data_IF_743991564256
#
_entry.id   IF_743991564256
#
_cell.length_a   1.000
_cell.length_b   1.000
_cell.length_c   1.000
_cell.angle_alpha   90.00
_cell.angle_beta   90.00
_cell.angle_gamma   90.00
#
_symmetry.space_group_name_H-M   'P 1'
#
loop_
_entity.id
_entity.type
_entity.pdbx_description
1 polymer ?
#
# COMPACT_ATOMS: atom_id res chain seq x y z
N UNK A 1 25.08 -8.70 5.52
CA UNK A 1 25.45 -7.62 4.98
C UNK A 1 26.99 -7.06 5.67
N UNK A 2 27.20 -7.12 6.61
CA UNK A 2 28.66 -6.52 7.03
C UNK A 2 30.11 -7.35 6.40
N UNK A 3 30.44 -8.25 6.23
CA UNK A 3 31.19 -9.20 5.89
C UNK A 3 31.89 -8.53 4.90
N UNK A 4 30.40 -8.60 3.70
CA UNK A 4 31.00 -8.15 1.56
C UNK A 4 31.26 -6.85 1.49
N UNK A 5 30.68 -5.81 2.51
CA UNK A 5 30.62 -4.57 2.43
C UNK A 5 32.47 -4.55 3.03
N UNK A 6 32.81 -4.94 3.85
CA UNK A 6 34.52 -4.67 4.27
C UNK A 6 35.04 -5.10 3.27
N UNK A 7 34.63 -6.25 2.64
CA UNK A 7 35.46 -6.71 1.84
C UNK A 7 36.03 -6.15 0.33
N UNK A 8 34.50 -5.57 0.44
CA UNK A 8 34.58 -4.83 -1.23
C UNK A 8 35.15 -3.55 -1.14
N UNK A 9 35.06 -3.16 0.49
CA UNK A 9 35.59 -1.74 0.43
C UNK A 9 37.20 -1.94 0.83
N UNK A 10 38.00 -2.79 1.10
CA UNK A 10 39.15 -2.95 0.64
C UNK A 10 39.84 -3.02 -0.33
N UNK A 11 38.80 -2.87 -1.44
CA UNK A 11 39.49 -3.04 -3.04
C UNK A 11 40.19 -1.47 -3.56
N UNK A 12 39.94 -0.44 -2.89
CA UNK A 12 40.24 1.24 -2.59
C UNK A 12 41.90 1.17 -2.20
N UNK A 13 42.26 0.95 -0.96
CA UNK A 13 43.34 0.21 -0.44
C UNK A 13 44.31 -0.10 -1.33
N UNK A 14 43.81 -1.54 -1.96
CA UNK A 14 44.93 -2.29 -2.29
C UNK A 14 45.04 -1.85 -3.56
N UNK A 15 43.92 -1.16 -4.51
CA UNK A 15 44.44 -0.13 -6.11
C UNK A 15 45.23 0.94 -5.94
N UNK A 16 45.60 1.34 -4.66
CA UNK A 16 46.08 2.63 -4.34
C UNK A 16 47.65 2.04 -3.93
N UNK A 17 47.47 0.58 -3.60
CA UNK A 17 48.90 -0.13 -3.52
C UNK A 17 50.03 -0.41 -4.64
N UNK A 18 49.07 -0.57 -5.20
CA UNK A 18 49.11 -1.18 -6.57
C UNK A 18 49.72 -0.19 -7.86
N UNK A 19 49.55 1.16 -7.22
CA UNK A 19 49.84 2.31 -8.64
C UNK A 19 51.21 2.70 -8.93
N UNK A 20 51.76 2.68 -9.91
CA UNK A 20 53.12 2.35 -10.77
C UNK A 20 53.74 3.92 -9.48
N UNK A 21 55.38 4.08 -9.02
CA UNK A 21 55.72 4.79 -8.38
C UNK A 21 56.29 6.10 -8.94
N UNK A 22 56.09 5.83 -10.20
CA UNK A 22 55.78 7.29 -11.07
C UNK A 22 54.78 8.28 -10.87
N UNK A 23 53.71 7.65 -10.37
CA UNK A 23 52.59 8.65 -9.63
C UNK A 23 52.83 9.16 -8.71
N UNK A 24 52.23 10.71 -8.40
CA UNK A 24 52.05 11.51 -6.84
C UNK A 24 51.36 10.41 -6.29
N UNK A 25 51.80 10.06 -5.22
CA UNK A 25 50.80 9.15 -4.39
C UNK A 25 49.93 9.87 -3.84
N UNK A 26 49.58 11.56 -3.46
CA UNK A 26 47.82 11.71 -3.76
C UNK A 26 46.96 12.46 -4.72
N UNK A 27 47.82 12.34 -6.29
CA UNK A 27 46.92 12.32 -7.25
C UNK A 27 46.50 10.63 -7.52
N UNK A 28 47.24 9.84 -7.52
CA UNK A 28 46.70 8.21 -7.53
C UNK A 28 45.81 8.08 -6.51
N UNK A 29 45.82 8.40 -5.04
CA UNK A 29 45.02 8.44 -4.24
C UNK A 29 43.25 9.19 -4.56
N UNK A 30 43.45 10.28 -4.86
CA UNK A 30 42.66 11.16 -5.23
C UNK A 30 42.09 10.66 -5.99
N UNK A 31 42.56 9.96 -7.66
CA UNK A 31 41.96 9.44 -8.40
C UNK A 31 40.84 8.45 -8.05
N UNK A 32 41.58 6.88 -7.71
CA UNK A 32 40.86 6.23 -6.87
C UNK A 32 39.99 6.15 -6.20
N UNK A 33 39.80 7.25 -5.24
CA UNK A 33 38.55 7.60 -4.41
C UNK A 33 37.39 8.23 -5.39
N UNK A 34 37.92 8.78 -6.55
CA UNK A 34 36.82 9.99 -7.05
C UNK A 34 36.12 8.79 -8.13
N UNK A 35 36.88 7.84 -8.54
CA UNK A 35 36.55 6.38 -9.19
C UNK A 35 35.70 5.75 -8.13
N UNK A 36 35.95 5.29 -7.24
CA UNK A 36 35.09 4.83 -6.68
C UNK A 36 34.03 5.45 -6.13
N UNK A 37 33.72 6.39 -5.58
CA UNK A 37 32.57 7.07 -5.43
C UNK A 37 31.44 7.61 -6.57
N UNK A 38 32.23 7.71 -8.02
CA UNK A 38 31.13 7.52 -9.12
C UNK A 38 30.90 6.34 -9.40
N UNK A 39 31.33 5.10 -9.29
CA UNK A 39 31.12 3.85 -9.59
C UNK A 39 30.46 3.74 -8.27
N UNK A 40 30.56 3.68 -6.59
CA UNK A 40 29.24 3.35 -6.16
C UNK A 40 27.85 4.04 -6.09
N UNK A 41 27.74 5.43 -6.62
CA UNK A 41 26.78 6.79 -7.22
C UNK A 41 26.23 5.43 -8.05
N UNK A 42 26.65 5.19 -9.20
CA UNK A 42 25.90 4.45 -10.44
C UNK A 42 26.03 3.04 -10.47
N UNK A 43 26.92 2.29 -9.32
CA UNK A 43 26.18 1.38 -9.16
C UNK A 43 24.92 0.96 -7.76
N UNK A 44 24.75 1.99 -7.21
CA UNK A 44 23.77 2.01 -6.16
C UNK A 44 22.42 2.37 -6.96
N UNK A 45 22.18 3.23 -8.29
CA UNK A 45 21.52 3.97 -8.77
C UNK A 45 21.04 2.61 -9.58
N UNK A 46 21.80 1.96 -10.23
CA UNK A 46 21.14 1.06 -11.07
C UNK A 46 20.92 -0.13 -10.76
N UNK A 47 21.33 -0.74 -9.74
CA UNK A 47 20.97 -1.75 -8.73
C UNK A 47 19.33 -1.31 -8.27
N UNK A 48 19.67 -0.49 -7.59
CA UNK A 48 17.99 -0.07 -6.52
C UNK A 48 16.63 0.19 -7.67
N UNK A 49 17.17 0.98 -8.83
CA UNK A 49 16.32 1.77 -9.36
C UNK A 49 15.99 0.82 -11.15
N UNK A 50 16.74 0.00 -11.58
CA UNK A 50 16.97 -0.51 -12.57
C UNK A 50 16.86 -1.99 -12.11
N UNK A 51 18.04 -2.74 -11.39
CA UNK A 51 17.92 -4.38 -11.49
C UNK A 51 16.38 -4.61 -10.23
N UNK A 52 16.38 -3.53 -9.45
CA UNK A 52 15.52 -4.20 -8.13
C UNK A 52 13.83 -3.64 -9.18
N UNK A 53 13.79 -3.11 -9.63
CA UNK A 53 12.68 -1.98 -10.34
C UNK A 53 12.03 -3.19 -11.30
N UNK A 54 13.16 -3.81 -12.25
CA UNK A 54 12.34 -4.78 -13.48
C UNK A 54 12.66 -5.91 -13.15
N UNK A 55 13.54 -6.23 -12.55
CA UNK A 55 14.10 -8.27 -12.27
C UNK A 55 13.29 -8.51 -11.08
N UNK A 56 13.17 -7.54 -9.83
CA UNK A 56 13.16 -7.81 -8.55
C UNK A 56 14.15 -8.24 -7.91
N UNK A 57 13.82 -8.55 -6.21
CA UNK A 57 15.47 -7.86 -5.51
C UNK A 57 15.90 -9.28 -5.49
N UNK A 58 15.66 -10.99 -5.65
CA UNK A 58 16.19 -11.71 -5.94
C UNK A 58 16.90 -11.62 -7.17
N UNK A 59 16.83 -11.40 -8.23
CA UNK A 59 17.56 -11.62 -9.50
C UNK A 59 18.63 -10.57 -9.12
N UNK A 60 18.15 -9.23 -8.47
CA UNK A 60 19.28 -8.20 -7.79
C UNK A 60 20.23 -8.77 -7.61
N UNK A 61 20.14 -9.56 -6.08
CA UNK A 61 20.95 -10.07 -5.11
C UNK A 61 21.85 -11.17 -6.09
N UNK A 62 21.09 -12.06 -6.84
CA UNK A 62 21.91 -12.99 -7.56
C UNK A 62 23.17 -12.61 -8.87
N UNK A 63 22.77 -11.51 -9.71
CA UNK A 63 23.43 -10.30 -10.50
C UNK A 63 24.65 -9.85 -9.69
N UNK A 64 24.39 -9.37 -8.66
CA UNK A 64 25.10 -8.28 -8.03
C UNK A 64 26.21 -9.96 -7.48
N UNK A 65 26.52 -10.83 -7.33
CA UNK A 65 26.66 -12.03 -6.64
C UNK A 65 27.59 -12.51 -8.20
N UNK A 66 26.77 -12.85 -9.28
CA UNK A 66 27.32 -13.00 -10.08
C UNK A 66 28.48 -12.20 -10.66
N UNK A 67 28.20 -11.06 -10.72
CA UNK A 67 29.65 -9.84 -11.07
C UNK A 67 30.42 -9.71 -10.18
N UNK A 68 30.29 -10.22 -8.87
CA UNK A 68 31.45 -10.04 -7.81
C UNK A 68 32.69 -11.62 -8.14
N UNK A 69 31.58 -12.42 -8.57
CA UNK A 69 32.06 -13.61 -9.11
C UNK A 69 33.29 -13.39 -9.59
N UNK A 70 32.58 -12.81 -11.39
CA UNK A 70 33.54 -12.45 -12.12
C UNK A 70 34.68 -11.62 -12.45
N UNK A 71 34.38 -10.90 -11.46
CA UNK A 71 35.57 -9.61 -10.69
C UNK A 71 36.68 -10.87 -10.06
N UNK A 72 35.88 -11.48 -9.45
CA UNK A 72 37.34 -12.80 -8.81
C UNK A 72 37.77 -13.93 -9.87
N UNK A 73 37.21 -13.69 -10.71
CA UNK A 73 37.75 -15.16 -11.97
C UNK A 73 38.75 -13.97 -12.14
N UNK A 74 39.17 -13.27 -12.65
CA UNK A 74 39.54 -11.61 -12.92
C UNK A 74 41.47 -11.77 -12.21
N UNK A 75 41.23 -12.06 -10.38
CA UNK A 75 42.01 -11.89 -9.58
C UNK A 75 42.72 -13.27 -9.25
N UNK A 76 42.30 -14.33 -9.11
CA UNK A 76 42.78 -15.55 -9.04
C UNK A 76 43.88 -16.01 -10.17
N UNK A 77 44.91 -16.70 -9.32
CA UNK A 77 45.89 -17.41 -9.92
C UNK A 77 45.07 -18.90 -10.78
N UNK A 78 44.78 -18.66 -11.99
CA UNK A 78 44.87 -20.38 -12.40
C UNK A 78 45.46 -21.45 -12.34
N UNK A 79 46.44 -21.07 -12.06
CA UNK A 79 47.69 -22.60 -12.47
C UNK A 79 47.88 -23.10 -10.65
N UNK A 80 47.20 -22.58 -9.46
CA UNK A 80 47.17 -22.81 -8.14
C UNK A 80 46.48 -24.25 -7.66
N UNK A 81 46.53 -25.13 -6.99
CA UNK A 81 45.96 -26.27 -7.14
C UNK A 81 44.62 -26.00 -5.72
N UNK A 82 44.79 -24.42 -5.14
CA UNK A 82 43.58 -23.82 -4.63
C UNK A 82 42.42 -23.59 -5.48
N UNK A 83 42.75 -23.65 -7.13
CA UNK A 83 41.66 -22.61 -8.07
C UNK A 83 40.17 -23.86 -7.70
N UNK A 84 40.58 -24.78 -7.93
CA UNK A 84 39.62 -25.68 -8.27
C UNK A 84 38.20 -25.70 -6.84
N UNK A 85 38.62 -25.44 -5.70
CA UNK A 85 37.87 -25.46 -4.24
C UNK A 85 37.36 -24.30 -4.36
N UNK A 86 38.18 -22.92 -5.00
CA UNK A 86 37.18 -21.61 -5.04
C UNK A 86 36.21 -21.59 -5.93
N UNK A 87 36.72 -21.97 -7.10
CA UNK A 87 35.45 -22.09 -8.44
C UNK A 87 34.04 -23.22 -7.80
N UNK A 88 34.54 -24.60 -7.64
CA UNK A 88 33.60 -25.06 -6.90
C UNK A 88 32.60 -24.46 -6.24
N UNK A 89 33.37 -23.75 -4.67
CA UNK A 89 32.55 -22.84 -3.72
C UNK A 89 32.03 -21.94 -4.29
N UNK A 90 32.85 -20.66 -5.32
CA UNK A 90 31.88 -19.64 -5.47
C UNK A 90 30.28 -20.25 -6.76
N UNK A 91 30.64 -21.31 -7.16
CA UNK A 91 29.53 -21.83 -8.08
C UNK A 91 28.12 -22.25 -7.57
N UNK A 92 28.91 -22.90 -6.08
CA UNK A 92 27.83 -23.90 -5.26
C UNK A 92 27.12 -22.01 -4.13
N UNK A 93 27.62 -21.65 -3.84
CA UNK A 93 26.91 -20.17 -3.63
C UNK A 93 26.27 -19.61 -4.38
N UNK A 94 26.57 -19.45 -5.87
CA UNK A 94 25.51 -19.05 -6.86
C UNK A 94 24.66 -19.91 -7.06
N UNK A 95 24.75 -20.90 -6.93
CA UNK A 95 23.69 -22.04 -6.94
C UNK A 95 22.58 -21.66 -5.64
N UNK A 96 22.95 -21.84 -4.20
CA UNK A 96 22.19 -22.08 -3.12
C UNK A 96 21.87 -20.07 -3.18
N UNK A 97 21.80 -19.18 -3.74
CA UNK A 97 21.59 -17.82 -3.69
C UNK A 97 20.07 -17.78 -4.69
N UNK A 98 20.44 -18.39 -6.18
CA UNK A 98 19.82 -18.68 -7.27
C UNK A 98 18.57 -19.48 -6.94
N UNK A 99 18.75 -20.64 -5.74
CA UNK A 99 17.69 -21.35 -5.64
C UNK A 99 16.70 -20.59 -4.22
N UNK A 100 16.89 -19.74 -2.93
CA UNK A 100 16.70 -19.37 -2.40
C UNK A 100 15.88 -17.96 -2.78
N UNK A 101 16.98 -17.07 -3.21
CA UNK A 101 16.15 -16.19 -3.48
C UNK A 101 15.38 -15.60 -4.82
N UNK A 102 15.09 -16.29 -6.11
CA UNK A 102 14.44 -16.66 -6.83
C UNK A 102 13.58 -17.48 -7.11
N UNK A 103 14.17 -18.61 -6.65
CA UNK A 103 13.20 -20.14 -7.34
C UNK A 103 12.13 -20.26 -6.06
N UNK A 104 12.62 -20.00 -4.69
CA UNK A 104 11.86 -20.30 -3.63
C UNK A 104 11.06 -19.34 -3.01
N UNK A 105 11.16 -17.49 -3.54
CA UNK A 105 9.84 -16.69 -3.89
C UNK A 105 9.50 -16.84 -4.89
N UNK A 106 9.67 -17.41 -5.87
CA UNK A 106 8.28 -17.46 -6.41
C UNK A 106 7.24 -18.67 -6.48
N UNK A 107 7.75 -19.81 -5.74
CA UNK A 107 6.94 -20.51 -5.22
C UNK A 107 6.40 -19.84 -3.90
N UNK A 108 6.89 -19.05 -3.36
CA UNK A 108 6.00 -18.37 -1.98
C UNK A 108 4.84 -17.59 -2.30
N UNK A 109 5.49 -17.00 -3.58
CA UNK A 109 4.17 -15.74 -3.84
C UNK A 109 3.92 -16.19 -4.98
N UNK A 110 2.37 -15.59 -5.56
CA UNK A 110 1.60 -15.48 -6.60
C UNK A 110 1.99 -14.18 -7.57
N UNK A 111 2.81 -13.08 -6.99
CA UNK A 111 3.77 -12.27 -7.50
C UNK A 111 4.20 -11.31 -6.85
N UNK A 112 5.60 -11.13 -7.20
CA UNK A 112 6.83 -9.99 -6.39
C UNK A 112 6.89 -8.26 -7.35
N UNK A 113 6.53 -7.59 -6.89
CA UNK A 113 6.51 -6.14 -7.40
C UNK A 113 7.30 -5.10 -6.67
N UNK A 114 7.94 -3.92 -7.54
CA UNK A 114 8.19 -3.07 -6.68
C UNK A 114 7.55 -2.53 -5.47
N UNK A 115 6.15 -2.43 -5.17
CA UNK A 115 5.15 -2.26 -4.31
C UNK A 115 5.33 -3.55 -3.56
N UNK A 116 4.85 -4.46 -3.63
CA UNK A 116 4.25 -5.58 -2.88
C UNK A 116 4.89 -6.96 -3.14
N UNK A 117 4.60 -8.02 -2.23
CA UNK A 117 4.53 -9.28 -2.19
C UNK A 117 3.09 -9.82 -2.31
N UNK A 118 2.15 -10.46 -3.42
CA UNK A 118 1.16 -10.82 -3.12
C UNK A 118 1.15 -12.37 -3.18
N UNK A 119 0.62 -13.12 -1.98
CA UNK A 119 -0.19 -14.59 -1.86
C UNK A 119 -1.84 -14.54 -1.82
N UNK A 120 -2.34 -16.15 -2.72
CA UNK A 120 -3.15 -16.33 -2.53
C UNK A 120 -3.26 -17.74 -1.54
N UNK A 121 -3.72 -17.89 -0.57
CA UNK A 121 -3.53 -19.20 0.34
C UNK A 121 -5.20 -19.23 0.70
N UNK A 122 -5.75 -21.00 0.56
CA UNK A 122 -6.64 -21.11 1.09
C UNK A 122 -6.88 -21.30 2.07
N UNK A 123 -8.44 -21.39 2.41
CA UNK A 123 -8.65 -21.04 4.37
C UNK A 123 -10.02 -22.02 4.16
N UNK A 124 -10.26 -22.34 5.40
CA UNK A 124 -11.50 -23.56 5.28
C UNK A 124 -12.55 -22.92 4.84
N UNK A 125 -12.98 -21.70 5.11
CA UNK A 125 -14.41 -21.07 4.40
C UNK A 125 -14.55 -20.21 3.09
N UNK A 126 -13.00 -20.46 2.87
CA UNK A 126 -12.88 -19.71 1.05
C UNK A 126 -11.65 -19.27 0.87
N UNK A 127 -11.30 -18.37 0.62
CA UNK A 127 -9.67 -17.85 0.00
C UNK A 127 -9.28 -16.49 0.62
N UNK A 128 -7.70 -16.32 1.01
CA UNK A 128 -7.23 -15.39 1.77
C UNK A 128 -6.41 -14.75 0.53
N UNK A 129 -6.51 -13.48 0.54
CA UNK A 129 -5.19 -12.06 -0.32
C UNK A 129 -4.76 -11.58 0.70
N UNK A 130 -2.97 -12.05 0.66
CA UNK A 130 -1.90 -11.59 1.56
C UNK A 130 -1.07 -10.72 0.33
N UNK A 131 -1.09 -9.46 1.23
CA UNK A 131 -0.26 -8.86 0.60
C UNK A 131 0.85 -7.89 2.19
N UNK A 132 2.11 -8.08 1.37
CA UNK A 132 3.25 -7.97 2.61
C UNK A 132 3.06 -8.53 3.45
N UNK A 133 2.88 -9.44 3.73
CA UNK A 133 2.58 -10.54 4.78
C UNK A 133 1.21 -10.57 5.47
N UNK A 134 0.81 -9.19 5.64
CA UNK A 134 -0.58 -8.98 6.12
C UNK A 134 -1.52 -9.37 5.40
N UNK A 135 -2.84 -9.44 6.07
CA UNK A 135 -4.23 -10.35 5.45
C UNK A 135 -4.72 -9.42 5.03
N UNK A 136 -4.78 -8.97 3.48
CA UNK A 136 -5.21 -7.24 2.38
C UNK A 136 -6.84 -7.79 2.86
N UNK A 137 -7.41 -9.22 1.87
CA UNK A 137 -8.51 -9.33 1.99
C UNK A 137 -8.85 -10.99 1.85
N UNK A 138 -10.02 -11.24 2.44
CA UNK A 138 -11.08 -12.06 2.31
C UNK A 138 -11.90 -12.55 1.28
N UNK A 139 -12.38 -13.54 0.46
CA UNK A 139 -13.49 -13.92 0.31
C UNK A 139 -14.17 -15.42 0.32
N UNK A 140 -15.15 -15.37 0.93
CA UNK A 140 -16.17 -16.78 1.42
C UNK A 140 -16.08 -17.59 0.18
N UNK A 141 -16.56 -18.64 -0.07
CA UNK A 141 -16.38 -19.32 -1.41
C UNK A 141 -18.06 -19.70 -1.72
N UNK A 142 -18.64 -19.87 -0.54
CA UNK A 142 -20.50 -19.84 -1.31
C UNK A 142 -20.87 -18.72 -1.33
N UNK A 143 -20.74 -17.61 -0.74
CA UNK A 143 -21.31 -16.23 -0.14
C UNK A 143 -20.75 -14.97 -0.85
N UNK A 144 -19.23 -15.03 -0.84
CA UNK A 144 -18.45 -14.77 -1.80
C UNK A 144 -18.18 -12.97 -0.75
N UNK A 145 -18.87 -13.44 0.39
CA UNK A 145 -18.70 -12.43 1.78
C UNK A 145 -16.80 -12.00 1.87
N UNK A 146 -17.09 -10.80 2.05
CA UNK A 146 -15.76 -10.27 2.73
C UNK A 146 -15.33 -10.53 3.89
N UNK A 147 -14.39 -9.79 4.61
CA UNK A 147 -14.16 -9.60 6.21
C UNK A 147 -15.31 -8.83 6.98
N UNK A 148 -15.58 -8.58 8.03
CA UNK A 148 -16.33 -7.93 8.34
C UNK A 148 -16.49 -6.67 7.92
N UNK A 149 -15.04 -6.10 8.20
CA UNK A 149 -15.36 -4.33 8.04
C UNK A 149 -15.66 -4.11 6.81
N UNK A 150 -15.30 -4.86 5.68
CA UNK A 150 -15.50 -4.63 3.68
C UNK A 150 -17.38 -4.59 4.25
N UNK A 151 -17.40 -5.65 4.66
CA UNK A 151 -19.45 -6.03 4.89
C UNK A 151 -19.94 -4.83 5.96
N UNK A 152 -19.69 -4.61 6.41
CA UNK A 152 -19.53 -2.96 7.86
C UNK A 152 -20.01 -1.73 6.40
N UNK A 153 -18.47 -1.68 5.31
CA UNK A 153 -18.46 -0.72 4.63
C UNK A 153 -19.74 -0.83 3.72
N UNK A 154 -19.91 -2.13 2.76
CA UNK A 154 -20.99 -2.35 2.15
C UNK A 154 -22.62 -1.81 2.49
N UNK A 155 -22.89 -2.41 3.87
CA UNK A 155 -24.15 -1.93 5.21
C UNK A 155 -24.41 -0.70 4.28
N UNK A 156 -23.08 0.26 5.14
CA UNK A 156 -23.14 1.21 4.89
C UNK A 156 -23.58 2.10 3.50
N UNK A 157 -22.43 2.00 2.65
CA UNK A 157 -22.63 2.43 1.52
C UNK A 157 -24.14 2.08 0.54
N UNK A 158 -24.39 0.63 0.25
CA UNK A 158 -25.47 0.26 -0.18
C UNK A 158 -27.12 -0.17 0.79
N UNK A 159 -26.60 0.99 1.71
CA UNK A 159 -28.11 1.40 2.14
C UNK A 159 -28.65 2.24 1.58
N UNK A 160 -28.71 2.91 0.75
CA UNK A 160 -29.28 4.14 -0.40
C UNK A 160 -28.97 3.05 -1.71
N UNK A 161 -30.43 4.01 -2.83
CA UNK A 161 -29.85 3.72 -3.29
C UNK A 161 -28.87 4.34 -4.37
N UNK A 162 -28.13 3.50 -5.39
CA UNK A 162 -26.47 3.60 -5.72
C UNK A 162 -26.63 3.12 -6.99
N UNK A 163 -27.88 3.25 -8.16
CA UNK A 163 -28.24 3.07 -9.62
C UNK A 163 -27.43 4.34 -10.17
N UNK A 164 -26.27 4.19 -10.77
CA UNK A 164 -26.12 4.86 -11.88
C UNK A 164 -25.11 6.02 -10.54
N UNK A 165 -25.08 5.60 -9.54
CA UNK A 165 -23.69 6.64 -8.36
C UNK A 165 -22.53 5.96 -8.97
N UNK A 166 -21.48 7.00 -8.43
CA UNK A 166 -19.90 6.96 -9.13
C UNK A 166 -19.25 6.80 -7.55
N UNK A 167 -18.87 5.36 -7.32
CA UNK A 167 -17.77 4.99 -6.45
C UNK A 167 -16.17 4.78 -6.80
N UNK A 168 -15.62 5.41 -6.25
CA UNK A 168 -13.95 5.51 -6.25
C UNK A 168 -13.67 4.57 -5.03
N UNK A 169 -12.91 3.55 -5.06
CA UNK A 169 -12.15 2.87 -4.21
C UNK A 169 -10.12 3.45 -4.31
N UNK A 170 -10.29 3.82 -3.44
CA UNK A 170 -8.69 3.94 -3.23
C UNK A 170 -8.39 2.84 -2.45
N UNK A 171 -7.53 1.95 -3.14
CA UNK A 171 -7.15 0.82 -2.54
C UNK A 171 -7.58 -0.50 -3.30
N UNK A 172 -7.27 -1.26 -3.49
CA UNK A 172 -7.79 -2.72 -4.34
C UNK A 172 -7.75 -4.14 -3.70
N UNK A 173 -7.24 -3.80 -2.23
CA UNK A 173 -7.13 -5.29 -1.52
C UNK A 173 -8.08 -6.56 -2.15
N UNK A 174 -7.93 -7.40 -2.94
CA UNK A 174 -8.97 -8.05 -3.13
C UNK A 174 -10.49 -7.74 -3.86
N UNK A 175 -10.49 -6.40 -4.23
CA UNK A 175 -11.84 -6.14 -5.10
C UNK A 175 -13.18 -6.75 -3.90
N UNK A 176 -13.34 -6.48 -2.86
CA UNK A 176 -14.01 -7.40 -2.30
C UNK A 176 -15.38 -6.57 -1.61
N UNK A 177 -15.24 -5.47 -2.15
CA UNK A 177 -16.61 -4.29 -2.45
C UNK A 177 -17.46 -4.62 -3.26
N UNK A 178 -16.71 -4.82 -4.13
CA UNK A 178 -17.86 -5.92 -5.37
C UNK A 178 -17.93 -6.57 -5.89
N UNK A 179 -17.62 -7.60 -4.83
CA UNK A 179 -17.42 -8.96 -5.53
C UNK A 179 -19.05 -9.49 -5.41
N UNK A 180 -20.09 -9.12 -4.66
CA UNK A 180 -21.68 -9.41 -4.54
C UNK A 180 -21.72 -8.37 -5.43
N UNK A 181 -23.63 -8.40 -5.67
CA UNK A 181 -24.07 -6.85 -6.14
C UNK A 181 -23.57 -5.89 -6.19
N UNK A 182 -23.49 -4.96 -6.94
CA UNK A 182 -23.56 -3.40 -6.73
C UNK A 182 -24.61 -2.48 -7.02
N UNK A 183 -25.75 -3.31 -7.22
CA UNK A 183 -27.32 -2.67 -7.09
C UNK A 183 -27.10 -1.47 -7.92
N UNK A 184 -26.54 -1.24 -9.52
CA UNK A 184 -26.35 -0.69 -10.07
C UNK A 184 -25.18 0.81 -9.87
N UNK A 185 -24.01 0.74 -8.90
CA UNK A 185 -23.14 1.51 -8.84
C UNK A 185 -21.89 0.90 -9.72
N UNK A 186 -21.49 2.02 -10.44
CA UNK A 186 -20.47 2.50 -10.96
C UNK A 186 -18.75 2.89 -9.99
N UNK A 187 -18.38 1.17 -10.25
CA UNK A 187 -17.11 1.64 -9.42
C UNK A 187 -16.08 1.76 -9.88
N UNK A 188 -14.69 2.48 -9.78
CA UNK A 188 -13.63 2.61 -9.73
C UNK A 188 -12.60 2.33 -8.82
N UNK A 189 -11.68 1.05 -9.54
CA UNK A 189 -10.69 1.01 -8.01
C UNK A 189 -9.48 1.73 -8.55
N UNK A 190 -8.92 2.44 -7.52
CA UNK A 190 -7.63 2.31 -7.90
C UNK A 190 -6.32 2.23 -6.55
N UNK A 191 -5.52 1.38 -7.46
CA UNK A 191 -4.31 1.12 -6.89
C UNK A 191 -2.99 1.50 -7.27
N UNK A 192 -1.63 1.78 -6.76
CA UNK A 192 -0.65 1.65 -7.43
C UNK A 192 -0.12 0.41 -7.91
N UNK A 193 -0.50 -0.60 -6.96
CA UNK A 193 0.82 -2.06 -8.45
C UNK A 193 -0.37 -2.43 -9.15
N UNK A 194 -0.67 -2.60 -10.67
CA UNK A 194 -0.92 -2.93 -11.39
C UNK A 194 -1.16 -4.27 -11.70
N UNK A 195 -0.52 -5.16 -10.84
CA UNK A 195 -0.43 -6.57 -10.98
C UNK A 195 -1.14 -6.65 -9.90
N UNK A 196 -1.95 -6.29 -9.28
CA UNK A 196 -2.98 -6.46 -8.67
C UNK A 196 -4.27 -7.18 -8.46
N UNK A 197 -5.03 -6.69 -9.86
CA UNK A 197 -5.23 -6.83 -11.01
C UNK A 197 -5.85 -8.14 -11.42
N UNK A 198 -4.59 -8.87 -12.03
CA UNK A 198 -5.03 -10.05 -12.84
C UNK A 198 -4.43 -11.12 -11.74
N UNK A 199 -3.88 -10.28 -10.47
CA UNK A 199 -3.63 -11.83 -9.25
C UNK A 199 -4.87 -12.06 -8.78
N UNK A 200 -5.77 -11.06 -8.34
CA UNK A 200 -6.95 -11.16 -7.90
C UNK A 200 -7.95 -11.82 -8.73
N UNK A 201 -7.89 -11.62 -10.41
CA UNK A 201 -8.65 -12.27 -10.87
C UNK A 201 -8.81 -13.52 -11.20
N UNK A 202 -7.22 -14.12 -11.25
CA UNK A 202 -6.55 -14.60 -11.64
C UNK A 202 -6.85 -16.07 -10.36
N UNK A 203 -6.51 -15.61 -9.03
CA UNK A 203 -5.87 -16.98 -7.94
C UNK A 203 -6.97 -16.74 -7.10
N UNK A 204 -7.51 -15.07 -7.16
CA UNK A 204 -8.53 -14.94 -5.62
C UNK A 204 -9.33 -14.41 -5.67
N UNK A 205 -10.27 -14.27 -6.71
CA UNK A 205 -11.47 -14.03 -6.97
C UNK A 205 -11.83 -15.48 -7.75
N UNK A 206 -10.93 -15.75 -8.88
CA UNK A 206 -11.62 -16.76 -9.72
C UNK A 206 -12.73 -16.45 -11.22
N UNK A 207 -12.53 -14.69 -10.61
CA UNK A 207 -13.68 -14.00 -11.86
C UNK A 207 -12.91 -12.57 -12.43
N UNK A 208 -13.30 -12.14 -13.19
CA UNK A 208 -13.24 -10.40 -13.80
C UNK A 208 -13.96 -9.75 -12.62
N UNK A 209 -13.22 -8.95 -12.49
CA UNK A 209 -13.49 -7.50 -10.89
C UNK A 209 -14.66 -6.89 -11.70
N UNK A 210 -15.78 -6.44 -11.28
CA UNK A 210 -16.93 -5.92 -11.15
C UNK A 210 -16.46 -4.88 -11.14
N UNK A 211 -16.28 -3.81 -12.29
CA UNK A 211 -15.79 -2.36 -12.22
C UNK A 211 -14.56 -1.99 -13.17
N UNK A 212 -14.56 -0.70 -12.78
CA UNK A 212 -12.90 -0.01 -13.83
C UNK A 212 -11.82 -0.21 -12.72
N UNK A 213 -10.62 -0.28 -13.52
CA UNK A 213 -9.55 -0.75 -12.01
C UNK A 213 -8.83 0.41 -13.09
N UNK A 214 -7.68 1.55 -12.27
CA UNK A 214 -6.94 2.31 -12.48
C UNK A 214 -5.41 2.16 -11.97
N UNK A 215 -4.82 1.85 -12.50
CA UNK A 215 -3.18 1.58 -11.52
C UNK A 215 -2.71 3.24 -11.60
N UNK A 216 -2.54 3.59 -10.35
CA UNK A 216 -1.98 4.83 -10.07
C UNK A 216 -1.82 5.15 -8.40
N UNK A 217 -1.18 6.13 -8.12
CA UNK A 217 -1.15 6.69 -6.83
C UNK A 217 -2.19 7.64 -6.67
N UNK A 218 -3.10 7.51 -5.11
CA UNK A 218 -3.86 8.03 -4.82
C UNK A 218 -4.43 9.27 -4.05
N UNK A 219 -3.31 9.63 -4.13
CA UNK A 219 -3.11 11.29 -3.72
C UNK A 219 -2.97 12.06 -5.31
N UNK A 220 -2.12 11.31 -6.03
CA UNK A 220 -1.62 12.04 -7.35
C UNK A 220 -2.42 11.85 -8.15
N UNK A 221 -3.81 10.99 -8.21
CA UNK A 221 -4.78 11.11 -8.94
C UNK A 221 -5.53 11.70 -8.60
N UNK A 222 -6.49 11.70 -6.96
CA UNK A 222 -7.51 13.00 -6.56
C UNK A 222 -6.87 14.36 -7.24
N UNK A 223 -5.36 14.82 -7.03
CA UNK A 223 -5.31 15.92 -7.55
C UNK A 223 -4.78 16.20 -8.95
N UNK A 224 -4.79 15.42 -9.78
CA UNK A 224 -5.07 15.53 -11.27
C UNK A 224 -6.10 15.29 -11.58
N UNK A 225 -7.10 14.60 -11.21
CA UNK A 225 -8.71 14.32 -11.46
C UNK A 225 -9.58 15.50 -11.06
N UNK A 226 -10.65 16.46 -12.68
CA UNK A 226 -11.29 17.25 -12.42
C UNK A 226 -12.89 16.48 -12.17
N UNK A 227 -12.99 15.16 -11.79
CA UNK A 227 -13.83 14.31 -11.31
C UNK A 227 -14.32 14.48 -10.10
N UNK A 228 -16.03 14.32 -9.65
CA UNK A 228 -16.06 14.64 -8.68
C UNK A 228 -16.95 13.32 -8.05
N UNK A 229 -16.80 12.43 -7.23
CA UNK A 229 -17.72 11.08 -6.63
C UNK A 229 -19.06 11.17 -5.66
N UNK A 230 -19.78 10.39 -5.98
CA UNK A 230 -20.69 10.22 -5.13
C UNK A 230 -20.06 9.69 -3.40
N UNK A 231 -19.66 8.54 -3.58
CA UNK A 231 -18.65 8.08 -2.52
C UNK A 231 -17.33 7.44 -3.42
N UNK A 232 -16.23 8.13 -2.00
CA UNK A 232 -14.74 7.74 -2.03
C UNK A 232 -14.88 6.85 -0.82
N UNK A 233 -14.22 5.66 -0.96
CA UNK A 233 -13.40 4.66 -0.05
C UNK A 233 -12.11 4.52 0.19
N UNK A 234 -11.52 4.93 1.35
CA UNK A 234 -10.25 4.73 1.39
C UNK A 234 -9.49 3.57 2.00
N UNK A 235 -9.11 2.80 1.27
CA UNK A 235 -8.95 1.63 1.87
C UNK A 235 -7.38 1.26 1.44
N UNK A 236 -6.88 2.02 1.99
CA UNK A 236 -5.57 2.22 1.40
C UNK A 236 -4.59 1.14 2.03
N UNK A 237 -4.53 0.70 3.56
CA UNK A 237 -4.08 0.91 4.80
C UNK A 237 -4.14 -0.62 5.40
N UNK A 238 -3.11 -1.54 4.60
CA UNK A 238 -3.24 -3.08 5.15
C UNK A 238 -2.36 -3.57 6.40
N UNK A 239 -1.44 -2.38 6.99
CA UNK A 239 -1.06 -2.21 8.51
C UNK A 239 -0.58 -0.52 8.58
N UNK A 240 -0.67 -0.42 10.25
CA UNK A 240 -0.38 1.00 10.77
C UNK A 240 1.06 0.69 10.71
N UNK A 241 1.91 0.08 10.69
CA UNK A 241 3.47 0.36 10.15
C UNK A 241 3.80 0.35 8.68
N UNK A 242 3.12 0.17 7.99
CA UNK A 242 3.43 0.68 6.22
C UNK A 242 2.00 1.79 6.43
N UNK A 243 1.54 1.77 6.49
CA UNK A 243 0.80 3.71 6.08
C UNK A 243 1.71 4.16 5.34
N UNK A 244 1.38 4.86 3.64
CA UNK A 244 2.04 5.60 3.29
C UNK A 244 1.68 6.96 3.56
N UNK A 245 3.16 7.77 3.77
CA UNK A 245 2.73 8.78 4.92
C UNK A 245 2.09 9.86 4.28
N UNK A 246 2.45 10.16 2.73
CA UNK A 246 1.65 10.94 2.36
C UNK A 246 -0.27 10.76 2.08
N UNK A 247 -1.24 9.65 2.51
CA UNK A 247 -2.13 9.33 2.37
C UNK A 247 -2.60 9.17 3.75
N UNK A 248 -2.05 9.71 4.85
CA UNK A 248 -2.27 9.97 6.18
C UNK A 248 -2.31 11.07 6.77
N UNK A 249 -2.74 11.89 5.81
CA UNK A 249 -2.36 13.55 6.29
C UNK A 249 -3.77 15.04 6.11
N UNK A 250 -3.75 15.59 6.94
CA UNK A 250 -4.91 16.33 6.44
C UNK A 250 -5.19 16.78 5.27
N UNK A 251 -4.42 17.27 4.72
CA UNK A 251 -4.36 17.44 3.45
C UNK A 251 -5.26 16.47 2.31
N UNK A 252 -4.36 15.52 2.50
CA UNK A 252 -5.10 14.56 1.87
C UNK A 252 -6.76 14.04 2.52
N UNK A 253 -7.01 13.86 3.44
CA UNK A 253 -8.38 13.67 4.12
C UNK A 253 -9.03 15.08 3.48
N UNK A 254 -8.86 16.21 3.45
CA UNK A 254 -9.33 17.30 2.87
C UNK A 254 -9.58 17.07 1.37
N UNK A 255 -8.23 16.80 0.62
CA UNK A 255 -8.69 16.49 -0.87
C UNK A 255 -9.78 15.75 -0.96
N UNK A 256 -9.56 14.35 -0.46
CA UNK A 256 -10.73 13.66 -0.13
C UNK A 256 -12.39 14.33 -0.55
N UNK A 257 -12.50 14.98 0.43
CA UNK A 257 -13.49 15.93 1.10
C UNK A 257 -13.61 16.53 -0.22
N UNK A 258 -12.89 17.58 -0.73
CA UNK A 258 -13.14 18.19 -2.54
C UNK A 258 -13.60 17.60 -3.17
N UNK A 259 -12.89 16.08 -3.22
CA UNK A 259 -13.60 15.44 -4.53
C UNK A 259 -14.72 14.80 -4.05
N UNK A 260 -15.72 14.39 -3.72
CA UNK A 260 -16.81 14.47 -2.77
C UNK A 260 -17.71 15.47 -4.02
N UNK A 261 -19.16 14.60 -4.09
CA UNK A 261 -20.18 15.42 -4.99
C UNK A 261 -20.94 16.01 -3.48
N UNK A 262 -21.51 16.95 -3.53
CA UNK A 262 -22.88 18.25 -2.79
C UNK A 262 -22.95 16.91 -1.43
N UNK A 263 -23.55 15.79 -1.99
CA UNK A 263 -24.30 15.36 -1.04
C UNK A 263 -23.51 13.87 -0.71
N UNK A 264 -21.95 13.68 -1.11
CA UNK A 264 -21.07 12.38 -1.42
C UNK A 264 -20.54 12.01 0.37
N UNK A 265 -20.30 11.00 0.36
CA UNK A 265 -19.75 10.38 1.38
C UNK A 265 -18.30 9.80 1.38
N UNK A 266 -17.26 10.05 2.45
CA UNK A 266 -16.07 9.13 2.20
C UNK A 266 -16.58 8.37 3.14
N UNK A 267 -15.69 6.90 2.80
CA UNK A 267 -16.06 6.22 3.32
C UNK A 267 -14.55 5.30 4.20
N UNK A 268 -13.69 5.29 5.30
CA UNK A 268 -12.64 5.30 5.63
C UNK A 268 -12.50 3.91 6.49
N UNK A 269 -10.87 3.04 5.79
CA UNK A 269 -10.95 2.10 6.57
C UNK A 269 -9.86 1.84 7.70
N UNK A 270 -9.57 2.36 8.88
CA UNK A 270 -8.64 3.10 9.46
C UNK A 270 -8.18 1.95 10.64
N UNK A 271 -6.95 1.16 10.27
CA UNK A 271 -6.24 0.24 11.35
C UNK A 271 -5.65 1.11 12.75
N UNK A 272 -6.70 1.09 13.99
CA UNK A 272 -6.38 1.78 15.05
C UNK A 272 -6.89 1.36 16.38
N UNK A 273 -6.07 1.17 17.52
CA UNK A 273 -6.74 1.30 18.88
C UNK A 273 -7.88 1.91 19.26
N UNK A 274 -9.11 1.70 19.56
CA UNK A 274 -10.56 1.64 19.27
C UNK A 274 -10.44 2.64 20.95
N UNK A 275 -9.83 2.56 21.95
CA UNK A 275 -9.13 3.42 22.89
C UNK A 275 -8.97 4.86 22.49
N UNK A 276 -8.00 5.07 21.44
CA UNK A 276 -7.05 5.82 21.18
C UNK A 276 -6.48 6.63 22.33
N UNK A 277 -5.70 5.32 23.06
CA UNK A 277 -4.47 5.55 24.11
C UNK A 277 -3.55 5.47 23.44
N UNK A 278 -3.02 5.50 22.54
CA UNK A 278 -2.06 5.86 21.88
C UNK A 278 -1.87 6.82 20.56
N UNK A 279 -0.50 7.50 20.80
CA UNK A 279 -0.18 8.66 19.90
C UNK A 279 -0.63 8.30 18.04
N UNK A 280 -0.49 7.52 17.85
CA UNK A 280 -0.67 7.28 16.24
C UNK A 280 -2.30 7.10 15.98
N UNK A 281 -2.99 6.61 16.76
CA UNK A 281 -4.62 6.04 16.62
C UNK A 281 -5.16 7.52 17.12
N UNK A 282 -4.64 8.89 18.14
CA UNK A 282 -5.09 9.67 18.79
C UNK A 282 -5.03 10.20 17.76
N UNK A 283 -3.44 10.72 16.78
CA UNK A 283 -3.36 11.37 16.01
C UNK A 283 -3.97 11.19 14.20
N UNK A 284 -4.27 10.16 14.37
CA UNK A 284 -5.45 9.93 13.03
C UNK A 284 -6.46 10.23 13.15
N UNK A 285 -7.29 9.49 14.31
CA UNK A 285 -8.31 9.84 14.12
C UNK A 285 -8.48 11.44 14.62
N UNK A 286 -7.58 12.56 14.96
CA UNK A 286 -8.32 14.36 15.41
C UNK A 286 -7.40 14.45 13.73
N UNK A 287 -6.77 13.79 13.08
CA UNK A 287 -6.31 13.89 11.39
C UNK A 287 -7.44 14.02 10.62
N UNK A 288 -8.17 12.48 10.38
CA UNK A 288 -9.82 12.65 9.84
C UNK A 288 -10.37 13.52 10.39
N UNK A 289 -10.95 13.87 11.13
CA UNK A 289 -12.30 14.44 12.10
C UNK A 289 -12.05 15.97 11.66
N UNK A 290 -10.73 16.74 11.88
CA UNK A 290 -10.40 18.15 11.78
C UNK A 290 -11.00 17.80 10.02
N UNK A 291 -10.02 17.38 8.66
CA UNK A 291 -10.45 17.19 7.31
C UNK A 291 -11.71 17.05 7.22
N UNK A 292 -12.85 16.00 8.14
CA UNK A 292 -14.38 15.70 7.41
C UNK A 292 -14.73 15.55 9.06
N UNK A 293 -15.22 17.09 9.32
CA UNK A 293 -15.91 17.21 10.51
C UNK A 293 -16.80 16.27 10.87
N UNK A 294 -18.05 15.73 9.71
CA UNK A 294 -19.00 15.27 9.67
C UNK A 294 -18.77 14.05 9.78
N UNK A 295 -18.01 12.73 10.88
CA UNK A 295 -18.26 11.36 10.54
C UNK A 295 -19.13 10.92 11.76
N UNK A 296 -19.43 9.45 11.46
CA UNK A 296 -19.77 8.82 12.00
C UNK A 296 -18.68 7.32 12.33
N UNK A 297 -18.54 6.66 13.64
CA UNK A 297 -17.61 5.76 13.65
C UNK A 297 -18.07 4.19 14.22
N UNK A 298 -17.76 3.68 12.70
CA UNK A 298 -18.21 1.65 13.67
C UNK A 298 -17.02 0.97 13.72
N UNK A 299 -16.93 0.52 14.71
CA UNK A 299 -15.66 -0.34 15.14
C UNK A 299 -16.03 -1.64 15.66
N UNK A 300 -15.47 -2.62 14.92
CA UNK A 300 -15.44 -4.20 14.88
C UNK A 300 -15.69 -4.63 16.30
N UNK A 301 -14.52 -4.04 17.13
CA UNK A 301 -14.40 -4.41 18.77
C UNK A 301 -13.88 -3.15 19.50
N UNK A 302 -13.99 -3.12 21.11
CA UNK A 302 -13.55 -2.23 21.93
C UNK A 302 -12.31 -2.64 22.71
N UNK A 303 -11.51 -2.94 22.03
CA UNK A 303 -9.89 -3.84 22.81
C UNK A 303 -8.64 -2.65 22.88
N UNK A 304 -7.98 -3.11 23.60
CA UNK A 304 -6.92 -2.57 23.58
C UNK A 304 -6.12 -3.25 22.68
N UNK A 305 -6.46 -3.16 21.27
CA UNK A 305 -5.38 -3.67 20.17
C UNK A 305 -5.60 -2.92 19.05
N UNK A 306 -5.12 -3.09 17.72
CA UNK A 306 -5.31 -2.29 16.58
C UNK A 306 -6.28 -2.95 16.10
N UNK A 307 -7.91 -2.41 15.49
CA UNK A 307 -9.24 -3.07 14.93
C UNK A 307 -9.07 -2.17 13.96
N UNK A 308 -9.83 -2.85 12.95
CA UNK A 308 -10.49 -1.74 11.73
C UNK A 308 -11.69 -0.63 12.62
N UNK A 309 -11.69 0.54 12.32
CA UNK A 309 -12.28 1.64 12.51
C UNK A 309 -12.95 2.50 11.47
N UNK A 310 -14.33 1.79 10.82
CA UNK A 310 -14.61 2.44 9.98
C UNK A 310 -15.62 3.69 9.94
N UNK A 311 -15.11 5.00 9.47
CA UNK A 311 -15.32 5.89 9.18
C UNK A 311 -16.61 6.46 8.55
N UNK A 312 -17.71 6.98 8.42
CA UNK A 312 -18.61 7.64 7.54
C UNK A 312 -18.74 9.07 7.58
N UNK A 313 -18.26 9.60 6.40
CA UNK A 313 -17.74 10.90 6.76
C UNK A 313 -18.94 11.50 5.39
N UNK A 314 -19.64 12.59 5.69
CA UNK A 314 -20.36 13.08 4.84
C UNK A 314 -19.77 14.36 4.29
N UNK A 315 -19.73 14.99 3.15
CA UNK A 315 -18.95 15.99 2.27
C UNK A 315 -19.20 17.52 3.53
N UNK A 316 -18.65 17.82 3.81
CA UNK A 316 -18.58 19.13 4.94
C UNK A 316 -18.79 20.45 4.11
N UNK A 317 -20.14 20.48 3.72
CA UNK A 317 -20.81 21.71 2.83
C UNK A 317 -20.42 22.60 4.47
N UNK A 318 -19.78 23.93 4.43
CA UNK A 318 -19.67 24.93 5.11
C UNK A 318 -21.49 25.78 5.09
N UNK A 319 -22.03 25.54 6.15
CA UNK A 319 -23.63 26.16 6.85
C UNK A 319 -23.42 27.34 7.27
N UNK A 320 -23.66 28.24 5.89
CA UNK A 320 -23.09 29.74 6.16
C UNK A 320 -23.93 30.41 7.25
N UNK A 321 -25.13 29.42 7.48
CA UNK A 321 -25.75 30.19 8.90
C UNK A 321 -25.43 29.73 10.36
N UNK A 322 -24.65 28.39 9.98
CA UNK A 322 -24.22 28.28 11.58
C UNK A 322 -22.71 28.33 11.89
N UNK A 323 -22.06 29.53 11.07
CA UNK A 323 -21.50 30.78 11.88
C UNK A 323 -21.41 32.11 12.13
N UNK A 324 -23.40 32.25 12.50
CA UNK A 324 -23.33 32.94 13.11
C UNK A 324 -24.06 33.11 15.02
N UNK A 325 -24.18 32.06 14.76
CA UNK A 325 -24.45 31.64 16.33
C UNK A 325 -23.19 31.42 17.56
N UNK A 326 -22.81 32.19 18.39
CA UNK A 326 -21.58 32.27 19.38
C UNK A 326 -22.00 31.75 20.55
N UNK A 327 -23.05 32.29 20.86
CA UNK A 327 -23.46 31.21 23.11
C UNK A 327 -24.18 30.12 23.01
N UNK A 328 -25.12 29.91 21.73
CA UNK A 328 -25.50 28.07 21.78
C UNK A 328 -25.24 27.65 20.83
N UNK A 329 -23.95 27.06 20.62
CA UNK A 329 -23.28 26.06 19.45
C UNK A 329 -23.60 24.62 19.57
N UNK A 330 -24.61 24.38 20.62
CA UNK A 330 -25.20 23.09 20.97
C UNK A 330 -26.79 22.67 20.60
N UNK A 331 -27.13 23.02 19.03
CA UNK A 331 -28.29 23.18 18.77
C UNK A 331 -28.99 21.66 18.62
N UNK A 332 -28.57 20.62 19.35
CA UNK A 332 -28.45 18.96 19.45
C UNK A 332 -30.00 18.80 20.14
N UNK A 333 -30.62 20.05 20.83
CA UNK A 333 -31.80 19.93 21.69
C UNK A 333 -33.05 20.59 20.30
N UNK A 334 -32.92 21.11 19.48
CA UNK A 334 -33.62 21.69 18.72
C UNK A 334 -33.95 21.20 17.06
N UNK A 335 -32.50 20.31 16.96
CA UNK A 335 -32.13 19.59 15.90
C UNK A 335 -32.95 18.10 15.77
N UNK A 336 -32.78 17.66 17.39
CA UNK A 336 -33.47 16.68 17.97
C UNK A 336 -35.03 16.55 17.87
N UNK A 337 -35.52 17.64 18.29
CA UNK A 337 -37.17 18.08 17.88
C UNK A 337 -37.78 18.13 16.23
N UNK A 338 -36.52 19.20 16.15
CA UNK A 338 -36.87 18.51 14.17
C UNK A 338 -36.76 17.38 13.90
N UNK A 339 -35.55 16.77 14.39
CA UNK A 339 -35.73 15.31 13.52
C UNK A 339 -36.71 14.45 13.88
N UNK A 340 -37.47 14.78 15.07
CA UNK A 340 -38.71 13.70 15.45
C UNK A 340 -39.85 14.40 14.32
N UNK A 341 -40.31 15.44 14.31
CA UNK A 341 -41.11 16.00 13.70
C UNK A 341 -40.76 15.80 12.22
N UNK A 342 -39.84 15.24 11.70
CA UNK A 342 -39.62 14.77 9.97
C UNK A 342 -40.08 13.39 10.28
N UNK A 343 -40.39 12.73 10.90
CA UNK A 343 -40.02 10.80 11.32
C UNK A 343 -42.11 11.12 11.17
N UNK A 344 -42.44 11.90 11.96
CA UNK A 344 -43.67 11.98 12.03
C UNK A 344 -44.73 11.96 10.72
N UNK A 345 -44.23 12.16 9.51
CA UNK A 345 -44.24 12.87 7.96
C UNK A 345 -43.81 11.47 7.35
N UNK A 346 -43.13 10.73 8.01
CA UNK A 346 -42.61 8.90 7.45
C UNK A 346 -43.37 7.86 7.22
N UNK A 347 -44.31 8.22 8.93
CA UNK A 347 -45.24 7.34 9.15
C UNK A 347 -46.77 7.40 8.54
N UNK A 348 -47.13 8.63 8.56
CA UNK A 348 -48.15 9.10 7.89
C UNK A 348 -48.14 8.52 6.05
N UNK A 349 -46.85 8.64 5.51
CA UNK A 349 -46.63 8.18 3.87
C UNK A 349 -46.47 6.66 4.08
N UNK A 350 -46.74 6.32 5.26
CA UNK A 350 -46.71 4.31 4.91
C UNK A 350 -48.53 4.01 4.79
N UNK A 351 -49.17 5.16 5.04
CA UNK A 351 -50.47 4.31 4.92
C UNK A 351 -51.14 5.29 4.11
N UNK A 352 -51.45 4.34 2.50
CA UNK A 352 -52.47 4.24 1.66
C UNK A 352 -51.77 3.20 0.66
#
# INVERSE_FOLDING_TARGET
MSPLVFFVGQTVPLLINTAKEETRKSEASGNATALSTVGNVIGCLITSLVLMYYLGVGYSIFINCLILAICLGFVVDWHGPRTKYLVVFTVTCLAIILSLNVRYTDKLFAATTPYSNFQVVDHPDGKRFIINRSNASFINEETRKGWPYIETIKKGVFSQNMTDKEILVLGAGGFTLSAEDTHGALITYLDIDPEIKPIAEKYFLEEKIKGKFIAGDARAFLLTSNKQWDVIVVDLYTNAATIPMHTATYEFFSLVSSKLNPEGMAVLNIAANPMLNDDYSLNMDYTVRQALSRCITDITDYKDSMVNIIYFCSKNNKDTVASLYIDDTTKVTVDGYMASMKLEKWVDKKKF
#
